data_IF_985051768153
#
_entry.id   IF_985051768153
#
_cell.length_a   1.000
_cell.length_b   1.000
_cell.length_c   1.000
_cell.angle_alpha   90.00
_cell.angle_beta   90.00
_cell.angle_gamma   90.00
#
_symmetry.space_group_name_H-M   'P 1'
#
loop_
_entity.id
_entity.type
_entity.pdbx_description
1 polymer ?
#
# COMPACT_ATOMS: atom_id res chain seq x y z
N UNK A 1 1.54 -5.04 6.56
CA UNK A 1 2.25 -6.26 6.49
C UNK A 1 3.77 -5.51 7.36
N UNK A 2 3.82 -5.77 8.47
CA UNK A 2 4.20 -5.37 9.80
C UNK A 2 5.49 -6.32 10.15
N UNK A 3 6.34 -6.50 9.19
CA UNK A 3 7.61 -6.91 9.48
C UNK A 3 8.68 -6.25 9.72
N UNK A 4 8.55 -5.16 9.41
CA UNK A 4 9.94 -4.12 9.87
C UNK A 4 9.77 -3.41 11.14
N UNK A 5 11.09 -2.65 11.28
CA UNK A 5 11.31 -2.17 12.45
C UNK A 5 9.76 -1.31 12.76
N UNK A 6 9.62 -0.71 13.67
CA UNK A 6 8.50 0.40 14.30
C UNK A 6 8.37 1.64 13.26
N UNK A 7 10.05 2.00 13.11
CA UNK A 7 10.70 3.18 12.98
C UNK A 7 10.95 3.39 11.37
N UNK A 8 10.98 1.50 10.39
CA UNK A 8 10.34 2.04 8.94
C UNK A 8 9.06 1.57 8.56
N UNK A 9 8.05 1.19 9.47
CA UNK A 9 6.99 0.90 9.57
C UNK A 9 5.83 2.31 8.92
N UNK A 10 5.89 2.74 8.77
CA UNK A 10 5.40 4.06 8.24
C UNK A 10 4.43 3.89 7.10
N UNK A 11 4.76 3.43 5.95
CA UNK A 11 3.96 3.03 5.02
C UNK A 11 3.14 1.71 5.33
N UNK A 12 3.18 0.74 5.76
CA UNK A 12 2.29 -0.30 6.16
C UNK A 12 1.22 0.71 6.72
N UNK A 13 1.81 1.66 7.88
CA UNK A 13 0.23 2.40 9.17
C UNK A 13 -0.49 2.80 8.09
N UNK A 14 -0.24 3.27 7.26
CA UNK A 14 -1.25 3.89 6.30
C UNK A 14 -2.41 2.91 5.89
N UNK A 15 -1.73 1.81 5.32
CA UNK A 15 -3.03 0.88 5.02
C UNK A 15 -3.44 0.28 6.34
N UNK A 16 -3.04 0.23 7.80
CA UNK A 16 -3.41 -0.31 8.60
C UNK A 16 -5.00 0.85 9.31
N UNK A 17 -4.13 2.30 9.30
CA UNK A 17 -4.83 3.06 9.35
C UNK A 17 -6.24 2.85 8.93
N UNK A 18 -6.49 2.67 7.26
CA UNK A 18 -7.48 2.55 6.55
C UNK A 18 -8.19 1.86 6.67
N UNK A 19 -7.48 0.59 7.02
CA UNK A 19 -8.86 -0.78 7.07
C UNK A 19 -9.34 -0.68 8.88
N UNK A 20 -8.22 -0.23 9.93
CA UNK A 20 -8.84 0.14 11.04
C UNK A 20 -10.46 1.52 10.81
N UNK A 21 -10.11 1.84 10.41
CA UNK A 21 -10.96 3.25 10.08
C UNK A 21 -12.25 2.60 9.67
N UNK A 22 -11.86 2.07 8.26
CA UNK A 22 -13.04 1.16 7.52
C UNK A 22 -13.74 -0.12 8.13
N UNK A 23 -13.14 -0.91 9.45
CA UNK A 23 -13.21 -1.43 10.22
C UNK A 23 -14.40 -1.24 11.70
N UNK A 24 -14.13 0.12 11.82
CA UNK A 24 -14.83 0.81 12.61
C UNK A 24 -16.12 1.20 12.18
N UNK A 25 -16.35 1.89 11.11
CA UNK A 25 -17.43 2.10 10.47
C UNK A 25 -18.49 0.83 10.09
N UNK A 26 -17.73 -0.22 9.36
CA UNK A 26 -18.60 -1.54 9.97
C UNK A 26 -18.86 -2.25 11.29
N UNK A 27 -18.52 -1.55 12.16
CA UNK A 27 -18.85 -1.63 13.54
C UNK A 27 -18.12 -2.57 14.46
N UNK A 28 -16.72 -2.72 13.90
CA UNK A 28 -15.61 -3.34 14.89
C UNK A 28 -15.61 -2.76 15.81
N UNK A 29 -15.21 -3.28 16.97
CA UNK A 29 -14.98 -2.58 18.39
C UNK A 29 -13.30 -1.93 18.14
N UNK A 30 -13.35 -0.67 18.36
CA UNK A 30 -11.73 -0.45 18.09
C UNK A 30 -11.40 0.01 19.53
N UNK A 31 -10.11 -0.53 20.07
CA UNK A 31 -9.77 0.05 21.07
C UNK A 31 -8.74 1.38 21.08
N UNK A 32 -9.25 2.34 21.27
CA UNK A 32 -9.04 3.77 20.96
C UNK A 32 -7.39 4.05 21.62
N UNK A 33 -7.10 3.99 22.90
CA UNK A 33 -5.77 3.92 23.05
C UNK A 33 -4.83 3.20 22.42
N UNK A 34 -5.10 1.81 21.92
CA UNK A 34 -4.02 1.10 21.41
C UNK A 34 -3.53 1.79 19.92
N UNK A 35 -4.64 2.31 19.52
CA UNK A 35 -4.57 2.66 17.82
C UNK A 35 -3.90 4.05 17.88
N UNK A 36 -4.34 4.60 19.08
CA UNK A 36 -3.27 6.16 19.00
C UNK A 36 -1.68 5.88 19.35
N UNK A 37 -1.59 5.19 19.81
CA UNK A 37 -0.44 4.46 20.01
C UNK A 37 0.36 3.98 19.07
N UNK A 38 -0.23 2.86 18.78
CA UNK A 38 0.63 2.11 17.73
C UNK A 38 0.22 2.74 16.12
N UNK A 39 -0.54 2.85 15.96
CA UNK A 39 -1.05 3.64 14.63
C UNK A 39 -0.62 4.95 14.15
N UNK A 40 -0.88 6.02 14.97
CA UNK A 40 -0.60 7.37 14.96
C UNK A 40 0.89 7.47 15.70
N UNK A 41 0.85 6.76 16.49
CA UNK A 41 2.49 7.34 17.12
C UNK A 41 1.68 8.39 17.97
N UNK A 42 1.00 8.91 18.53
CA UNK A 42 0.91 9.72 19.39
C UNK A 42 1.52 10.14 20.84
N UNK A 43 2.48 9.04 20.99
CA UNK A 43 3.50 8.58 22.23
C UNK A 43 4.79 9.41 21.87
N UNK A 44 4.63 9.11 20.60
CA UNK A 44 6.20 9.24 20.12
C UNK A 44 7.44 8.23 20.53
N UNK A 45 7.15 7.16 21.43
CA UNK A 45 7.57 6.15 21.24
C UNK A 45 8.73 5.13 20.93
N UNK A 46 9.01 6.52 19.45
CA UNK A 46 9.81 5.30 18.93
C UNK A 46 9.21 4.80 17.43
N UNK A 47 8.18 4.90 16.97
CA UNK A 47 7.16 4.04 16.28
C UNK A 47 6.64 5.24 15.27
N UNK A 48 7.10 4.89 14.40
CA UNK A 48 7.03 5.70 12.74
C UNK A 48 5.59 5.77 13.12
N UNK A 49 4.82 6.67 12.87
CA UNK A 49 3.83 6.98 12.49
C UNK A 49 3.31 6.94 11.10
N UNK A 50 1.82 7.08 10.54
CA UNK A 50 1.24 6.94 9.06
C UNK A 50 2.58 8.10 8.12
N UNK A 51 3.01 8.07 7.21
CA UNK A 51 3.81 8.08 6.72
C UNK A 51 4.25 8.04 4.97
N UNK A 52 3.43 8.67 4.11
CA UNK A 52 3.57 8.51 2.34
C UNK A 52 5.15 8.25 2.24
N UNK A 53 5.62 8.91 3.02
CA UNK A 53 7.55 9.09 2.35
C UNK A 53 7.78 8.24 3.19
N UNK A 54 7.16 7.70 3.69
CA UNK A 54 8.33 6.34 4.47
C UNK A 54 8.99 5.40 3.80
N UNK A 55 10.42 4.61 4.46
CA UNK A 55 11.09 3.89 3.46
C UNK A 55 10.31 2.70 2.72
N UNK A 56 10.53 2.92 1.26
CA UNK A 56 9.98 1.51 0.38
C UNK A 56 10.80 0.62 0.48
N UNK A 57 10.33 -0.44 1.15
CA UNK A 57 11.62 -1.67 0.82
C UNK A 57 11.54 -2.63 0.00
N UNK A 58 12.48 -2.76 -1.02
CA UNK A 58 12.22 -3.77 -2.66
C UNK A 58 13.28 -4.78 -1.72
N UNK A 59 12.41 -5.74 -2.25
CA UNK A 59 12.43 -7.51 -1.25
C UNK A 59 12.92 -7.69 -2.55
N UNK A 60 12.98 -7.13 -4.11
CA UNK A 60 13.28 -8.07 -5.37
C UNK A 60 14.78 -7.07 -5.28
N UNK A 61 15.45 -8.26 -4.96
CA UNK A 61 17.13 -7.80 -4.64
C UNK A 61 17.93 -9.14 -5.25
N UNK A 62 19.16 -8.24 -6.45
CA UNK A 62 19.94 -9.24 -7.00
C UNK A 62 19.83 -10.35 -7.77
N UNK A 63 19.87 -11.81 -7.26
CA UNK A 63 19.31 -13.07 -7.04
C UNK A 63 18.06 -13.03 -8.04
N UNK A 64 17.11 -12.40 -7.74
CA UNK A 64 15.99 -12.51 -7.83
C UNK A 64 15.25 -12.12 -9.55
N UNK A 65 16.34 -11.14 -9.79
CA UNK A 65 16.11 -10.76 -11.12
C UNK A 65 16.10 -11.67 -12.14
N UNK A 66 17.48 -12.79 -11.77
CA UNK A 66 17.35 -13.91 -12.99
C UNK A 66 16.10 -14.43 -13.10
N UNK A 67 15.27 -14.79 -12.10
CA UNK A 67 13.71 -15.25 -12.06
C UNK A 67 12.77 -14.26 -13.17
N UNK A 68 13.08 -13.13 -13.56
CA UNK A 68 12.50 -12.59 -14.49
C UNK A 68 12.98 -12.27 -15.69
N UNK A 69 14.53 -12.98 -16.02
CA UNK A 69 14.34 -13.02 -17.32
C UNK A 69 14.21 -14.14 -18.35
N UNK A 70 13.97 -15.42 -16.72
CA UNK A 70 13.38 -16.79 -17.76
C UNK A 70 12.06 -16.72 -17.96
N UNK A 71 11.83 -17.31 -19.56
CA UNK A 71 10.44 -17.49 -19.93
C UNK A 71 9.50 -17.98 -19.13
N UNK A 72 8.30 -17.42 -18.70
CA UNK A 72 7.25 -18.28 -17.92
C UNK A 72 6.08 -18.40 -19.01
N UNK A 73 5.20 -19.48 -18.69
CA UNK A 73 4.15 -19.74 -19.34
C UNK A 73 2.78 -19.35 -18.58
N UNK A 74 1.88 -18.61 -19.45
CA UNK A 74 0.68 -18.02 -18.37
C UNK A 74 -0.55 -18.53 -19.44
N UNK A 75 -1.50 -19.43 -18.59
CA UNK A 75 -2.97 -19.92 -19.14
C UNK A 75 -3.73 -18.17 -19.34
N UNK A 76 -3.99 -18.04 -20.67
CA UNK A 76 -5.08 -17.41 -20.78
C UNK A 76 -6.34 -17.94 -21.17
N UNK A 77 -7.36 -17.46 -20.35
CA UNK A 77 -8.69 -18.06 -19.96
C UNK A 77 -9.52 -17.21 -21.36
N UNK A 78 -9.39 -16.35 -22.07
CA UNK A 78 -10.05 -15.68 -22.76
C UNK A 78 -9.87 -16.36 -24.54
N UNK A 79 -8.05 -17.03 -24.33
CA UNK A 79 -8.07 -17.53 -25.60
C UNK A 79 -7.76 -18.96 -25.59
N UNK A 80 -7.73 -19.68 -24.50
CA UNK A 80 -8.09 -20.95 -23.83
C UNK A 80 -6.18 -21.44 -24.58
N UNK A 81 -5.33 -20.66 -24.23
CA UNK A 81 -3.58 -21.32 -24.87
C UNK A 81 -2.82 -20.72 -23.20
N UNK A 82 -2.02 -21.76 -23.44
CA UNK A 82 -0.44 -21.04 -23.08
C UNK A 82 0.20 -19.98 -23.75
N UNK A 83 0.48 -19.05 -23.32
CA UNK A 83 0.80 -18.35 -23.92
C UNK A 83 2.53 -17.72 -22.90
N UNK A 84 3.70 -17.63 -23.56
CA UNK A 84 4.98 -17.33 -23.60
C UNK A 84 4.85 -15.74 -23.14
N UNK A 85 5.80 -15.60 -21.69
CA UNK A 85 6.03 -14.29 -21.51
C UNK A 85 7.15 -14.39 -20.64
N UNK A 86 8.11 -12.85 -20.46
CA UNK A 86 9.54 -12.38 -19.35
C UNK A 86 8.64 -11.55 -18.38
N UNK A 87 8.40 -12.23 -17.27
CA UNK A 87 7.80 -11.04 -16.37
C UNK A 87 8.19 -9.57 -15.93
N UNK A 88 9.75 -9.54 -16.40
CA UNK A 88 9.96 -7.96 -16.17
C UNK A 88 9.73 -7.18 -14.69
N UNK A 89 9.33 -7.55 -13.90
CA UNK A 89 8.68 -7.52 -12.75
C UNK A 89 6.93 -7.57 -12.78
N UNK A 90 6.69 -7.51 -13.91
CA UNK A 90 5.14 -7.92 -14.20
C UNK A 90 4.49 -7.13 -13.38
N UNK A 91 4.17 -5.39 -13.58
CA UNK A 91 3.32 -4.94 -13.12
C UNK A 91 2.10 -4.94 -13.27
N UNK A 92 1.47 -5.10 -11.66
CA UNK A 92 0.00 -5.31 -12.18
C UNK A 92 -0.81 -4.14 -12.91
N UNK A 93 -1.75 -5.02 -13.52
CA UNK A 93 -2.82 -3.43 -14.49
C UNK A 93 -3.76 -3.25 -13.38
N UNK A 94 -3.81 -1.54 -13.15
CA UNK A 94 -5.02 -1.28 -12.57
C UNK A 94 -6.40 -0.71 -13.44
N UNK A 95 -7.25 -1.37 -13.43
CA UNK A 95 -8.18 -0.13 -14.10
C UNK A 95 -7.91 1.19 -14.32
N UNK A 96 -8.74 1.73 -15.70
CA UNK A 96 -9.03 2.98 -15.42
C UNK A 96 -10.45 3.47 -14.71
N UNK A 97 -10.35 4.45 -13.84
CA UNK A 97 -11.11 4.66 -12.66
C UNK A 97 -11.40 4.09 -11.68
N UNK A 98 -10.17 3.19 -11.20
CA UNK A 98 -10.13 2.87 -10.00
C UNK A 98 -9.97 4.03 -9.11
N UNK A 99 -10.25 3.44 -8.18
CA UNK A 99 -9.78 4.59 -6.59
C UNK A 99 -8.46 4.24 -6.06
N UNK A 100 -8.16 5.33 -5.91
CA UNK A 100 -6.23 5.52 -5.66
C UNK A 100 -6.30 6.47 -4.62
N UNK A 101 -5.56 5.62 -3.16
CA UNK A 101 -5.61 6.26 -1.95
C UNK A 101 -4.76 7.85 -2.09
N UNK A 102 -5.11 8.63 -1.60
CA UNK A 102 -4.63 9.75 -1.11
C UNK A 102 -3.00 9.70 -1.33
N UNK A 103 -2.21 8.58 -0.14
CA UNK A 103 -1.01 8.65 0.28
C UNK A 103 -0.41 8.04 -0.94
N UNK A 104 -0.86 7.53 -2.01
CA UNK A 104 -0.12 7.51 -3.56
C UNK A 104 0.67 8.77 -3.96
N UNK A 105 -0.61 9.69 -4.24
CA UNK A 105 -0.52 11.00 -4.39
C UNK A 105 0.63 11.87 -3.95
N UNK A 106 0.33 11.20 -2.54
CA UNK A 106 0.99 12.85 -1.64
C UNK A 106 2.77 11.56 -1.76
N UNK A 107 2.68 10.76 -1.86
CA UNK A 107 3.90 10.09 -1.91
C UNK A 107 4.93 10.52 -3.31
N UNK A 108 3.94 10.73 -4.41
CA UNK A 108 4.31 11.18 -5.84
C UNK A 108 5.00 12.29 -5.34
N UNK A 109 4.57 13.57 -5.10
CA UNK A 109 4.84 14.63 -4.52
C UNK A 109 5.74 14.87 -3.77
N UNK A 110 5.86 14.49 -2.67
CA UNK A 110 7.09 14.36 -1.59
C UNK A 110 8.42 13.28 -2.35
N UNK A 111 8.42 12.74 -3.11
CA UNK A 111 9.47 11.73 -3.52
C UNK A 111 9.61 11.40 -5.21
N UNK A 112 10.67 10.52 -5.35
CA UNK A 112 11.10 9.93 -6.88
C UNK A 112 10.21 8.93 -6.92
N UNK A 113 9.17 8.68 -6.68
CA UNK A 113 8.07 7.43 -6.88
C UNK A 113 7.35 7.94 -7.86
N UNK A 114 7.68 7.11 -8.93
CA UNK A 114 6.67 7.13 -10.61
C UNK A 114 5.77 5.86 -10.33
N UNK A 115 5.13 4.96 -9.86
CA UNK A 115 4.49 3.44 -10.47
C UNK A 115 3.91 3.76 -11.93
N UNK A 116 4.63 2.71 -12.89
CA UNK A 116 4.41 2.38 -14.03
C UNK A 116 2.97 1.87 -14.33
N UNK A 117 2.00 1.54 -13.42
CA UNK A 117 0.97 0.77 -13.34
C UNK A 117 -0.26 1.84 -13.02
N UNK A 118 -0.04 2.80 -12.66
CA UNK A 118 -0.94 4.22 -12.36
C UNK A 118 -1.87 4.49 -13.84
N UNK A 119 -2.83 4.30 -13.55
CA UNK A 119 -3.81 4.48 -14.93
C UNK A 119 -3.88 6.40 -14.97
N UNK A 120 -4.44 6.72 -16.26
CA UNK A 120 -4.27 7.80 -16.78
C UNK A 120 -5.79 8.76 -15.88
N UNK A 121 -6.96 7.64 -15.76
CA UNK A 121 -7.68 8.15 -15.19
C UNK A 121 -8.31 7.45 -13.91
N UNK A 122 -8.47 8.19 -12.66
CA UNK A 122 -8.34 7.41 -11.39
C UNK A 122 -9.26 8.44 -10.43
N UNK A 123 -9.97 7.69 -9.52
CA UNK A 123 -10.47 8.18 -8.39
C UNK A 123 -9.76 8.62 -7.21
N UNK A 124 -9.20 9.48 -6.71
CA UNK A 124 -8.55 9.90 -5.46
C UNK A 124 -9.52 9.58 -3.94
N UNK A 125 -9.45 8.42 -3.44
CA UNK A 125 -10.04 8.07 -2.15
C UNK A 125 -9.36 8.86 -1.18
N UNK A 126 -10.39 9.78 -0.51
CA UNK A 126 -9.42 10.77 0.62
C UNK A 126 -9.25 9.91 1.76
N UNK A 127 -7.83 10.38 2.40
CA UNK A 127 -7.93 9.98 4.40
C UNK A 127 -9.15 10.17 5.15
N UNK A 128 -9.09 8.69 5.50
CA UNK A 128 -10.57 8.93 6.38
C UNK A 128 -10.01 9.34 7.54
N UNK A 129 -11.23 10.11 8.38
CA UNK A 129 -11.03 10.78 9.72
C UNK A 129 -10.38 9.90 10.64
N UNK A 130 -10.03 10.44 11.19
CA UNK A 130 -9.13 9.13 12.77
C UNK A 130 -10.22 8.91 13.23
N UNK A 131 -10.10 7.46 13.66
CA UNK A 131 -11.32 7.03 14.79
C UNK A 131 -11.23 8.15 15.95
N UNK A 132 -10.71 8.64 16.64
CA UNK A 132 -10.70 9.84 17.71
C UNK A 132 -11.52 10.58 17.29
N UNK A 133 -11.64 11.13 16.23
CA UNK A 133 -12.29 12.46 15.81
C UNK A 133 -13.67 12.26 15.78
N UNK A 134 -14.21 11.15 15.49
CA UNK A 134 -15.68 10.34 15.43
C UNK A 134 -15.96 10.28 16.31
N UNK A 135 -15.78 9.87 18.08
CA UNK A 135 -16.44 9.82 19.35
C UNK A 135 -16.34 10.51 20.08
N UNK A 136 -16.94 11.67 19.64
CA UNK A 136 -17.96 12.84 20.41
C UNK A 136 -19.33 12.56 20.11
#
# INVERSE_FOLDING_TARGET
>A
GGSYSEEESGLAKIALQWILNEAKVAGLKIDVGQYEKIVLDLKNDGVAGPDAAGKLHKSLTSFWWIGEIIPKTRYDYETGLREWYIPFGAPRRIPEGAFIHQSVLERMARSDYRPKALPDKYEAEPLVENISSRST
#
